data_IF_377221006087
#
_entry.id   IF_377221006087
#
_cell.length_a   1.000
_cell.length_b   1.000
_cell.length_c   1.000
_cell.angle_alpha   90.00
_cell.angle_beta   90.00
_cell.angle_gamma   90.00
#
_symmetry.space_group_name_H-M   'P 1'
#
loop_
_entity.id
_entity.type
_entity.pdbx_description
1 polymer ?
#
# COMPACT_ATOMS: atom_id res chain seq x y z
N UNK A 1 13.04 82.34 6.95
CA UNK A 1 11.87 81.43 5.68
C UNK A 1 13.28 80.39 5.67
N UNK A 2 12.36 78.85 5.63
CA UNK A 2 12.86 78.08 4.91
C UNK A 2 12.20 77.59 3.39
N UNK A 3 13.60 77.76 3.04
CA UNK A 3 14.22 78.08 1.36
C UNK A 3 13.23 76.63 0.79
N UNK A 4 12.62 77.15 -0.67
CA UNK A 4 12.22 75.87 -1.37
C UNK A 4 13.37 74.93 -1.47
N UNK A 5 15.01 75.56 -1.46
CA UNK A 5 15.46 74.18 -1.90
C UNK A 5 15.46 73.25 -0.92
N UNK A 6 15.24 73.53 0.46
CA UNK A 6 15.12 72.07 1.32
C UNK A 6 14.24 70.91 0.51
N UNK A 7 13.36 71.43 0.13
CA UNK A 7 12.51 70.42 -0.73
C UNK A 7 13.15 69.27 -0.95
N UNK A 8 13.40 70.37 -2.58
CA UNK A 8 14.40 69.09 -3.50
C UNK A 8 15.55 68.57 -3.19
N UNK A 9 16.15 68.90 -1.69
CA UNK A 9 17.22 68.37 -1.27
C UNK A 9 16.63 67.24 -0.45
N UNK A 10 15.39 67.02 0.15
CA UNK A 10 14.71 66.28 0.66
C UNK A 10 13.90 64.67 -0.42
N UNK A 11 14.13 65.63 -1.67
CA UNK A 11 13.07 64.21 -2.60
C UNK A 11 14.42 63.76 -3.37
N UNK A 12 15.78 64.28 -3.30
CA UNK A 12 17.14 63.81 -4.05
C UNK A 12 17.48 63.10 -2.63
N UNK A 13 17.60 63.34 -1.75
CA UNK A 13 18.30 62.17 -0.99
C UNK A 13 17.26 61.39 -0.52
N UNK A 14 15.88 60.88 -0.55
CA UNK A 14 15.01 60.15 -1.16
C UNK A 14 15.48 58.88 -2.01
N UNK A 15 15.33 59.39 -3.14
CA UNK A 15 15.54 58.64 -4.50
C UNK A 15 17.04 58.43 -4.40
N UNK A 16 18.42 59.13 -3.58
CA UNK A 16 19.95 58.36 -3.38
C UNK A 16 19.61 57.60 -2.68
N UNK A 17 18.96 57.15 -1.42
CA UNK A 17 18.38 56.08 -0.27
C UNK A 17 17.70 55.06 -1.32
N UNK A 18 17.25 55.50 -2.08
CA UNK A 18 16.11 53.93 -2.96
C UNK A 18 17.12 53.73 -3.83
N UNK A 19 18.08 54.29 -4.27
CA UNK A 19 19.15 53.88 -5.41
C UNK A 19 20.22 53.49 -4.70
N UNK A 20 20.37 53.84 -3.62
CA UNK A 20 21.51 52.97 -2.66
C UNK A 20 21.12 52.06 -2.06
N UNK A 21 19.85 51.53 -2.31
CA UNK A 21 19.53 50.27 -1.48
C UNK A 21 19.46 49.40 -2.32
N UNK A 22 20.60 48.34 -1.64
CA UNK A 22 21.25 47.16 -2.45
C UNK A 22 20.19 45.52 -2.71
N UNK A 23 20.36 45.18 -3.63
CA UNK A 23 19.74 43.74 -3.74
C UNK A 23 19.62 43.22 -3.00
N UNK A 24 18.09 42.90 -2.46
CA UNK A 24 18.09 41.87 -1.14
C UNK A 24 18.66 40.77 -1.26
N UNK A 25 19.55 40.49 -0.79
CA UNK A 25 20.86 39.02 -0.82
C UNK A 25 19.11 38.25 -0.29
N UNK A 26 18.15 37.36 -0.74
CA UNK A 26 17.55 36.54 -0.47
C UNK A 26 18.47 35.38 -0.18
N UNK A 27 18.31 34.36 0.63
CA UNK A 27 18.88 33.17 0.95
C UNK A 27 18.94 32.35 -0.05
N UNK A 28 20.07 32.16 -0.55
CA UNK A 28 20.01 30.80 -1.53
C UNK A 28 19.35 29.43 -1.52
N UNK A 29 18.78 29.60 -0.37
CA UNK A 29 17.63 28.27 -0.18
C UNK A 29 16.19 28.36 -0.17
N UNK A 30 15.70 29.87 -0.39
CA UNK A 30 14.57 30.23 0.25
C UNK A 30 13.92 29.14 -0.94
N UNK A 31 14.34 29.36 -2.38
CA UNK A 31 13.33 28.37 -3.00
C UNK A 31 13.00 26.87 -2.69
N UNK A 32 14.33 26.08 -2.04
CA UNK A 32 13.76 24.74 -1.62
C UNK A 32 13.56 24.88 -0.91
N UNK A 33 13.27 25.50 0.45
CA UNK A 33 12.22 25.90 1.64
C UNK A 33 11.04 25.78 1.44
N UNK A 34 11.05 26.56 0.41
CA UNK A 34 9.15 27.19 0.15
C UNK A 34 8.95 26.08 -0.46
N UNK A 35 9.72 25.26 -1.31
CA UNK A 35 8.86 24.07 -2.45
C UNK A 35 8.44 22.82 -1.23
N UNK A 36 9.56 22.50 -0.36
CA UNK A 36 9.67 21.76 0.55
C UNK A 36 8.44 21.99 1.38
N UNK A 37 8.54 23.09 1.63
CA UNK A 37 7.14 22.93 2.77
C UNK A 37 5.87 23.72 2.26
N UNK A 38 5.65 24.07 0.90
CA UNK A 38 4.36 23.67 0.04
C UNK A 38 3.80 22.17 -0.33
N UNK A 39 5.16 21.80 -0.35
CA UNK A 39 4.74 19.95 -0.86
C UNK A 39 5.03 18.97 0.32
N UNK A 40 5.23 19.27 1.49
CA UNK A 40 5.64 18.49 2.27
C UNK A 40 3.67 18.28 3.37
N UNK A 41 2.81 18.70 2.62
CA UNK A 41 1.46 18.47 3.41
C UNK A 41 0.79 17.88 2.65
N UNK A 42 1.69 17.83 1.20
CA UNK A 42 0.86 16.85 -0.16
C UNK A 42 1.37 15.56 -0.16
N UNK A 43 2.75 15.58 1.12
CA UNK A 43 3.05 13.74 1.34
C UNK A 43 2.53 13.67 2.29
N UNK A 44 1.51 13.92 2.91
CA UNK A 44 0.95 13.08 3.83
C UNK A 44 0.74 11.85 2.88
N UNK A 45 1.01 10.65 3.91
CA UNK A 45 1.25 9.32 3.12
C UNK A 45 0.32 8.40 3.53
N UNK A 46 -0.65 8.88 1.59
CA UNK A 46 -1.42 8.31 1.62
C UNK A 46 -1.48 6.70 1.31
N UNK A 47 -2.13 5.79 2.64
CA UNK A 47 -1.52 4.49 2.33
C UNK A 47 -2.22 3.62 1.15
N UNK A 48 -1.40 4.24 -0.05
CA UNK A 48 -2.60 3.58 -1.03
C UNK A 48 -2.10 2.56 -1.58
N UNK A 49 -1.51 1.49 -0.74
CA UNK A 49 -0.96 -0.06 -0.56
C UNK A 49 -1.16 -0.90 1.12
N UNK A 50 -1.58 0.57 2.10
CA UNK A 50 -1.07 -0.08 3.81
C UNK A 50 -2.56 -0.43 4.30
N UNK A 51 -3.47 -0.51 3.75
CA UNK A 51 -4.91 -0.57 4.38
C UNK A 51 -5.19 -2.32 4.66
N UNK A 52 -4.51 -2.89 3.24
CA UNK A 52 -5.01 -4.51 3.01
C UNK A 52 -4.22 -5.00 4.12
N UNK A 53 -2.90 -4.65 4.25
CA UNK A 53 -2.22 -5.53 5.61
C UNK A 53 -1.78 -4.98 6.91
N UNK A 54 -3.06 -4.61 7.36
CA UNK A 54 -2.67 -3.80 8.33
C UNK A 54 -2.29 -5.31 9.78
N UNK A 55 -1.54 -5.35 10.46
CA UNK A 55 -1.20 -6.64 11.40
C UNK A 55 -2.20 -7.34 12.40
N UNK A 56 -3.67 -7.02 12.46
CA UNK A 56 -4.43 -7.12 13.33
C UNK A 56 -4.82 -8.35 12.16
N UNK A 57 -5.37 -7.97 10.76
CA UNK A 57 -5.90 -8.90 9.74
C UNK A 57 -4.54 -10.12 9.56
N UNK A 58 -3.36 -9.77 9.39
CA UNK A 58 -2.40 -10.54 9.50
C UNK A 58 -2.76 -12.07 9.87
N UNK A 59 -2.78 -12.11 11.36
CA UNK A 59 -3.10 -13.29 12.12
C UNK A 59 -4.40 -14.10 11.82
N UNK A 60 -5.63 -13.08 11.45
CA UNK A 60 -6.96 -13.60 10.77
C UNK A 60 -6.82 -14.49 9.72
N UNK A 61 -5.77 -13.77 8.64
CA UNK A 61 -5.56 -14.86 7.42
C UNK A 61 -4.77 -16.08 7.46
N UNK A 62 -3.84 -15.83 8.48
CA UNK A 62 -3.09 -17.18 8.57
C UNK A 62 -3.97 -18.02 9.34
N UNK A 63 -5.41 -18.00 9.97
CA UNK A 63 -6.16 -18.55 10.44
C UNK A 63 -6.93 -19.64 9.34
N UNK A 64 -7.45 -18.16 8.21
CA UNK A 64 -8.24 -18.84 7.77
C UNK A 64 -7.51 -19.73 6.28
N UNK A 65 -6.27 -19.46 6.06
CA UNK A 65 -5.17 -19.99 5.41
C UNK A 65 -5.04 -21.57 6.02
N UNK A 66 -4.93 -21.62 7.32
CA UNK A 66 -4.67 -22.75 8.00
C UNK A 66 -5.90 -23.80 8.01
N UNK A 67 -7.07 -23.33 8.04
CA UNK A 67 -8.30 -23.92 8.48
C UNK A 67 -8.84 -24.34 6.91
N UNK A 68 -8.12 -23.88 6.00
CA UNK A 68 -8.43 -24.60 4.46
C UNK A 68 -8.00 -25.36 4.00
N UNK A 69 -6.54 -25.09 4.21
CA UNK A 69 -5.29 -26.23 4.43
C UNK A 69 -6.02 -27.72 4.93
N UNK A 70 -6.40 -27.50 6.63
CA UNK A 70 -6.80 -28.67 7.43
C UNK A 70 -8.02 -29.40 6.51
N UNK A 71 -8.90 -28.23 6.16
CA UNK A 71 -10.50 -29.08 5.15
C UNK A 71 -10.00 -29.63 4.49
N UNK A 72 -9.63 -28.67 3.18
CA UNK A 72 -8.52 -29.50 2.09
C UNK A 72 -8.06 -30.84 2.15
N UNK A 73 -7.24 -31.23 2.99
CA UNK A 73 -6.46 -32.40 3.82
C UNK A 73 -7.54 -33.74 4.27
N UNK A 74 -8.87 -33.15 5.09
CA UNK A 74 -9.97 -34.08 5.71
C UNK A 74 -10.21 -34.34 4.35
N UNK A 75 -10.65 -33.64 3.67
CA UNK A 75 -11.85 -33.91 2.83
C UNK A 75 -11.23 -34.89 1.44
N UNK A 76 -9.88 -34.96 1.34
CA UNK A 76 -9.01 -35.38 0.42
C UNK A 76 -8.66 -36.85 1.42
N UNK A 77 -8.67 -37.18 2.07
CA UNK A 77 -8.59 -38.37 3.24
C UNK A 77 -10.42 -39.15 2.89
N UNK A 78 -10.74 -38.01 3.12
CA UNK A 78 -12.64 -38.93 3.14
C UNK A 78 -13.06 -38.57 2.12
N UNK A 79 -12.29 -38.37 0.78
CA UNK A 79 -12.84 -38.63 -0.98
C UNK A 79 -12.61 -40.32 -1.28
N UNK A 80 -13.41 -40.97 -0.96
CA UNK A 80 -14.00 -42.12 -1.79
C UNK A 80 -13.76 -42.87 -2.71
N UNK A 81 -12.00 -43.14 -2.66
CA UNK A 81 -11.26 -43.54 -3.32
C UNK A 81 -11.99 -45.27 -3.04
N UNK A 82 -12.49 -45.79 -1.60
CA UNK A 82 -13.16 -46.98 -1.76
C UNK A 82 -13.91 -47.26 -2.65
N UNK A 83 -15.09 -45.83 -2.91
CA UNK A 83 -16.41 -46.13 -3.43
C UNK A 83 -15.92 -46.11 -5.36
N UNK A 84 -14.82 -45.26 -5.53
CA UNK A 84 -14.79 -44.80 -6.85
C UNK A 84 -14.01 -46.42 -7.22
N UNK A 85 -13.36 -46.99 -6.77
CA UNK A 85 -12.67 -48.30 -6.89
C UNK A 85 -14.42 -49.70 -7.40
N UNK A 86 -14.72 -49.38 -6.22
CA UNK A 86 -15.93 -50.46 -5.79
C UNK A 86 -16.39 -49.87 -6.72
N UNK A 87 -17.04 -48.88 -7.14
CA UNK A 87 -18.24 -48.50 -8.63
C UNK A 87 -16.84 -49.05 -9.92
N UNK A 88 -15.98 -48.51 -10.06
CA UNK A 88 -14.69 -48.66 -11.33
C UNK A 88 -15.26 -50.74 -11.09
N UNK A 89 -15.03 -51.25 -10.15
CA UNK A 89 -15.10 -52.78 -10.02
C UNK A 89 -16.46 -53.43 -10.66
N UNK A 90 -17.67 -52.59 -10.13
CA UNK A 90 -18.63 -53.05 -10.34
C UNK A 90 -19.21 -52.40 -12.00
N UNK A 91 -18.36 -51.48 -12.35
CA UNK A 91 -18.86 -51.06 -14.18
C UNK A 91 -18.36 -52.13 -14.85
N UNK A 92 -16.79 -52.75 -14.41
CA UNK A 92 -16.11 -53.76 -15.33
C UNK A 92 -16.66 -55.13 -15.01
N UNK A 93 -17.26 -55.45 -14.10
CA UNK A 93 -17.89 -56.91 -13.30
C UNK A 93 -16.29 -57.76 -12.58
N UNK A 94 -15.82 -56.43 -12.54
CA UNK A 94 -14.24 -57.44 -11.61
C UNK A 94 -14.44 -57.63 -10.11
N UNK A 95 -15.61 -57.27 -9.79
CA UNK A 95 -16.29 -57.30 -8.24
C UNK A 95 -16.68 -58.50 -7.84
N UNK A 96 -15.50 -59.45 -7.23
CA UNK A 96 -15.90 -61.36 -7.16
C UNK A 96 -16.63 -60.84 -5.68
N UNK A 97 -18.14 -61.79 -6.05
CA UNK A 97 -18.49 -61.67 -4.41
C UNK A 97 -17.19 -63.50 -4.20
N UNK A 98 -17.24 -63.23 -3.21
CA UNK A 98 -16.22 -64.10 -2.40
C UNK A 98 -16.70 -65.32 -1.62
N UNK A 99 -18.47 -65.66 -2.68
CA UNK A 99 -19.05 -66.12 -1.94
C UNK A 99 -19.12 -67.71 -3.27
N UNK A 100 -18.35 -68.03 -4.04
CA UNK A 100 -18.67 -69.01 -4.75
C UNK A 100 -17.86 -69.64 -4.55
N UNK A 101 -17.54 -70.27 -3.21
CA UNK A 101 -16.50 -71.41 -3.26
C UNK A 101 -16.95 -72.39 -4.43
N UNK A 102 -16.11 -72.36 -5.13
CA UNK A 102 -15.34 -73.17 -6.57
C UNK A 102 -15.20 -74.59 -6.07
N UNK A 103 -14.82 -75.02 -4.86
CA UNK A 103 -14.61 -76.29 -4.53
C UNK A 103 -15.25 -76.92 -3.16
N UNK A 104 -16.70 -77.13 -3.34
CA UNK A 104 -17.01 -78.29 -2.78
C UNK A 104 -18.35 -79.00 -3.96
#
# INVERSE_FOLDING_TARGET
MSTPESIKDRVNKTFDSINSMESVKVSPFFKDKTIQRLFAEKEEKHPLFGFWFTPKWQLATLLVIIALNIFTLSTANTSSYEDEIDYFAQAYDLKTNSEDNLFN
#
